data_IF_141437666547
#
_entry.id   IF_141437666547
#
_cell.length_a   1.000
_cell.length_b   1.000
_cell.length_c   1.000
_cell.angle_alpha   90.00
_cell.angle_beta   90.00
_cell.angle_gamma   90.00
#
_symmetry.space_group_name_H-M   'P 1'
#
loop_
_entity.id
_entity.type
_entity.pdbx_description
1 polymer ?
#
# COMPACT_ATOMS: atom_id res chain seq x y z
N UNK A 1 -17.45 -24.14 11.88
CA UNK A 1 -16.62 -24.44 11.25
C UNK A 1 -15.75 -24.12 10.78
N UNK A 2 -15.18 -23.77 10.60
CA UNK A 2 -14.37 -22.67 10.30
C UNK A 2 -13.52 -23.14 8.84
N UNK A 3 -14.01 -23.23 8.17
CA UNK A 3 -13.58 -24.01 7.34
C UNK A 3 -12.58 -23.46 6.54
N UNK A 4 -11.57 -23.13 6.99
CA UNK A 4 -10.28 -22.50 6.93
C UNK A 4 -9.87 -23.13 5.67
N UNK A 5 -10.15 -22.83 4.40
CA UNK A 5 -9.52 -22.76 3.13
C UNK A 5 -8.41 -22.77 3.18
N UNK A 6 -7.15 -23.10 3.04
CA UNK A 6 -5.75 -23.97 3.33
C UNK A 6 -5.41 -23.39 1.54
N UNK A 7 -5.18 -22.51 1.58
CA UNK A 7 -4.59 -22.11 0.02
C UNK A 7 -3.36 -22.70 0.03
N UNK A 8 -2.84 -23.15 -1.27
CA UNK A 8 -1.70 -24.03 -1.54
C UNK A 8 -1.11 -23.35 -2.79
N UNK A 9 -0.05 -22.58 -2.92
CA UNK A 9 0.43 -22.01 -4.09
C UNK A 9 1.68 -22.92 -4.80
N UNK A 10 1.51 -22.58 -5.77
CA UNK A 10 2.95 -22.70 -7.18
C UNK A 10 4.01 -22.11 -6.62
N UNK A 11 5.29 -22.57 -6.85
CA UNK A 11 6.33 -21.93 -6.35
C UNK A 11 6.63 -20.38 -7.29
N UNK A 12 5.70 -20.64 -8.55
CA UNK A 12 5.44 -19.38 -9.28
C UNK A 12 4.83 -17.98 -8.73
N UNK A 13 3.60 -19.14 -8.38
CA UNK A 13 2.57 -18.27 -7.81
C UNK A 13 3.03 -17.37 -6.49
N UNK A 14 3.55 -18.13 -5.59
CA UNK A 14 4.40 -17.78 -4.27
C UNK A 14 5.34 -16.33 -5.02
N UNK A 15 6.47 -16.86 -5.52
CA UNK A 15 7.20 -16.13 -6.34
C UNK A 15 6.51 -14.50 -6.64
N UNK A 16 5.38 -14.55 -7.18
CA UNK A 16 4.84 -13.37 -7.61
C UNK A 16 3.84 -12.73 -6.62
N UNK A 17 3.75 -13.02 -5.61
CA UNK A 17 2.97 -12.87 -4.13
C UNK A 17 4.42 -12.09 -3.37
N UNK A 18 5.62 -12.90 -2.99
CA UNK A 18 6.77 -11.97 -2.33
C UNK A 18 6.90 -11.10 -3.18
N UNK A 19 6.92 -11.16 -4.53
CA UNK A 19 7.25 -9.62 -5.35
C UNK A 19 6.27 -8.59 -4.75
N UNK A 20 5.44 -8.80 -5.19
CA UNK A 20 4.02 -7.79 -4.45
C UNK A 20 3.85 -7.25 -3.43
N UNK A 21 4.58 -8.13 -2.02
CA UNK A 21 4.91 -7.90 -1.02
C UNK A 21 5.94 -6.98 -0.79
N UNK A 22 7.31 -7.12 -1.21
CA UNK A 22 8.28 -5.89 -1.52
C UNK A 22 7.95 -5.08 -2.14
N UNK A 23 6.55 -4.61 -3.04
CA UNK A 23 6.31 -3.65 -3.50
C UNK A 23 5.73 -2.45 -2.79
N UNK A 24 4.71 -3.17 -2.47
CA UNK A 24 3.91 -3.01 -1.18
C UNK A 24 4.31 -2.21 0.06
N UNK A 25 5.13 -2.76 0.08
CA UNK A 25 6.29 -2.72 1.63
C UNK A 25 6.96 -1.18 1.00
N UNK A 26 7.27 -1.02 -0.22
CA UNK A 26 8.58 0.24 -0.78
C UNK A 26 7.30 1.20 -0.58
N UNK A 27 6.06 1.20 -1.38
CA UNK A 27 4.64 2.39 -1.75
C UNK A 27 5.22 2.78 -0.06
N UNK A 28 4.29 1.47 0.84
CA UNK A 28 4.09 1.76 2.28
C UNK A 28 5.13 3.10 2.95
N UNK A 29 6.42 3.06 2.86
CA UNK A 29 6.92 3.40 3.19
C UNK A 29 7.76 4.75 2.57
N UNK A 30 7.32 4.92 0.89
CA UNK A 30 7.35 6.27 0.77
C UNK A 30 6.55 6.94 0.80
N UNK A 31 5.10 6.66 0.41
CA UNK A 31 3.87 7.38 1.13
C UNK A 31 4.00 8.08 2.43
N UNK A 32 4.29 7.42 3.18
CA UNK A 32 5.09 7.86 4.85
C UNK A 32 5.83 8.60 4.17
N UNK A 33 6.74 8.60 3.79
CA UNK A 33 7.91 10.16 4.11
C UNK A 33 7.51 11.18 3.22
N UNK A 34 6.46 10.86 2.02
CA UNK A 34 5.66 11.98 1.32
C UNK A 34 4.94 12.32 1.83
N UNK A 35 3.92 11.65 2.53
CA UNK A 35 2.85 12.35 3.55
C UNK A 35 3.53 13.52 4.36
N UNK A 36 5.28 13.78 4.87
CA UNK A 36 5.72 14.36 5.55
C UNK A 36 6.18 15.32 5.37
N UNK A 37 6.46 14.99 4.07
CA UNK A 37 7.27 15.77 3.32
C UNK A 37 6.42 17.22 2.43
N UNK A 38 5.26 16.42 2.15
CA UNK A 38 4.43 17.41 1.14
C UNK A 38 3.93 19.01 1.75
N UNK A 39 4.13 19.41 0.55
CA UNK A 39 4.06 20.80 1.56
C UNK A 39 2.31 21.46 1.42
N UNK A 40 1.52 20.86 0.15
CA UNK A 40 0.55 20.97 -0.17
C UNK A 40 -0.16 20.25 0.92
N UNK A 41 -1.73 20.36 1.63
CA UNK A 41 -2.37 19.64 2.40
C UNK A 41 -2.86 18.41 1.26
N UNK A 42 -3.63 18.99 0.59
CA UNK A 42 -4.05 17.79 -0.43
C UNK A 42 -3.44 17.07 -0.91
N UNK A 43 -2.13 17.13 -1.08
CA UNK A 43 -0.74 15.73 -1.21
C UNK A 43 -0.96 15.14 -0.15
N UNK A 44 -0.62 15.86 0.91
CA UNK A 44 -0.42 15.06 2.49
C UNK A 44 -1.66 14.13 2.22
N UNK A 45 -2.73 14.35 2.93
CA UNK A 45 -3.69 13.62 2.41
C UNK A 45 -3.92 12.55 1.55
N UNK A 46 -3.51 12.53 -0.03
CA UNK A 46 -3.30 11.53 -0.96
C UNK A 46 -2.52 10.94 -0.59
N UNK A 47 -1.47 11.41 -0.07
CA UNK A 47 0.10 10.04 0.42
C UNK A 47 -0.84 9.61 1.99
N UNK A 48 -1.39 9.76 2.93
CA UNK A 48 -2.00 8.97 3.72
C UNK A 48 -3.00 8.13 3.30
N UNK A 49 -4.07 8.53 2.76
CA UNK A 49 -5.16 7.62 2.02
C UNK A 49 -4.40 6.68 1.51
N UNK A 50 -3.33 6.94 0.22
CA UNK A 50 -2.56 5.73 -0.24
C UNK A 50 -1.81 4.63 0.86
N UNK A 51 -1.26 5.67 1.21
CA UNK A 51 -0.32 4.44 2.50
C UNK A 51 -1.40 3.55 3.00
N UNK A 52 -2.91 3.96 3.82
CA UNK A 52 -3.49 2.79 4.62
C UNK A 52 -4.03 2.13 3.60
N UNK A 53 -3.85 2.53 2.23
CA UNK A 53 -4.54 1.41 1.43
C UNK A 53 -3.66 0.52 0.97
N UNK A 54 -2.08 0.56 0.85
CA UNK A 54 -0.84 -0.37 0.67
C UNK A 54 -1.07 -0.95 1.92
N UNK A 55 -1.21 -0.48 3.10
CA UNK A 55 -1.10 -1.40 4.41
C UNK A 55 -1.75 -2.65 4.39
N UNK A 56 -3.10 -2.16 3.57
CA UNK A 56 -4.47 -3.02 3.52
C UNK A 56 -3.97 -4.54 2.41
N UNK A 57 -3.59 -3.83 1.37
CA UNK A 57 -3.00 -4.62 0.65
C UNK A 57 -1.99 -5.21 0.60
N UNK A 58 -1.29 -5.18 1.82
CA UNK A 58 0.06 -5.91 2.17
C UNK A 58 -0.66 -7.04 3.21
N UNK A 59 -1.48 -6.74 3.89
CA UNK A 59 -1.95 -7.34 5.10
C UNK A 59 -2.75 -8.32 3.70
N UNK A 60 -3.56 -8.18 3.29
CA UNK A 60 -3.78 -9.41 2.07
C UNK A 60 -3.01 -9.91 1.73
N UNK A 61 -1.68 -9.71 1.05
CA UNK A 61 -1.12 -10.35 0.51
C UNK A 61 -0.30 -11.34 1.79
N UNK A 62 -0.11 -10.86 2.84
CA UNK A 62 0.56 -11.77 4.12
C UNK A 62 -0.33 -13.03 4.08
N UNK A 63 -1.91 -12.85 3.94
CA UNK A 63 -2.62 -13.68 4.38
C UNK A 63 -2.85 -14.22 3.46
N UNK A 64 -2.45 -14.31 2.29
CA UNK A 64 -2.41 -15.16 1.13
C UNK A 64 -1.46 -16.16 1.50
N UNK A 65 -0.17 -15.30 1.23
CA UNK A 65 1.41 -16.04 1.96
C UNK A 65 0.88 -16.84 2.81
N UNK A 66 0.03 -16.70 3.64
CA UNK A 66 -0.22 -17.81 5.01
C UNK A 66 -1.19 -19.12 4.60
N UNK A 67 -1.59 -18.69 3.79
CA UNK A 67 -2.49 -19.93 2.77
C UNK A 67 -4.30 -19.57 3.90
N UNK A 68 -4.52 -17.99 3.98
CA UNK A 68 -5.88 -17.61 4.11
C UNK A 68 -6.27 -16.40 3.00
N UNK A 69 -7.87 -16.90 2.92
CA UNK A 69 -8.77 -15.56 2.11
C UNK A 69 -8.58 -14.63 2.80
N UNK A 70 -8.40 -13.34 2.03
CA UNK A 70 -7.97 -12.04 2.83
C UNK A 70 -9.92 -11.57 3.21
N UNK A 71 -9.65 -10.60 4.45
CA UNK A 71 -10.84 -10.15 4.44
C UNK A 71 -10.99 -8.83 4.25
N UNK A 72 -11.51 -8.57 2.89
CA UNK A 72 -11.67 -7.21 2.35
C UNK A 72 -13.00 -6.08 3.33
N UNK A 73 -13.58 -6.88 4.20
CA UNK A 73 -13.95 -5.74 4.88
C UNK A 73 -12.85 -4.82 5.83
N UNK A 74 -12.49 -5.12 5.59
CA UNK A 74 -11.19 -4.41 6.80
C UNK A 74 -11.06 -2.89 6.33
N UNK A 75 -11.37 -3.29 4.35
CA UNK A 75 -10.53 -1.71 3.98
C UNK A 75 -11.52 -0.95 4.32
N UNK A 76 -12.71 -0.74 4.77
CA UNK A 76 -13.61 0.15 4.89
C UNK A 76 -13.24 0.87 6.33
N UNK A 77 -12.48 0.33 7.04
CA UNK A 77 -12.07 0.59 8.81
C UNK A 77 -10.65 1.66 8.34
N UNK A 78 -10.18 0.86 7.25
CA UNK A 78 -9.01 1.81 6.68
C UNK A 78 -9.01 3.30 6.87
N UNK A 79 -10.29 3.52 5.84
CA UNK A 79 -10.45 5.22 5.74
C UNK A 79 -10.68 5.88 6.88
N UNK A 80 -11.75 5.27 7.61
CA UNK A 80 -11.79 6.01 8.50
C UNK A 80 -10.46 6.62 9.68
N UNK A 81 -9.86 5.38 9.56
CA UNK A 81 -8.39 5.80 10.56
C UNK A 81 -7.69 6.74 9.67
N UNK A 82 -7.34 6.96 8.51
CA UNK A 82 -6.99 8.20 7.52
C UNK A 82 -7.31 9.31 7.98
N UNK A 83 -8.50 9.59 8.43
CA UNK A 83 -8.84 10.79 8.53
C UNK A 83 -8.59 11.27 9.89
N UNK A 84 -8.44 10.68 11.10
CA UNK A 84 -7.72 10.06 12.06
C UNK A 84 -6.32 11.11 12.04
N UNK A 85 -5.40 10.65 10.92
CA UNK A 85 -4.33 11.17 10.57
C UNK A 85 -3.99 12.79 9.96
N UNK A 86 -5.29 13.34 9.57
CA UNK A 86 -5.00 14.67 8.90
C UNK A 86 -4.45 15.49 9.73
N UNK A 87 -3.94 15.37 11.18
CA UNK A 87 -3.36 16.54 11.68
C UNK A 87 -2.04 16.34 11.76
N UNK A 88 -1.07 16.62 10.76
CA UNK A 88 0.15 16.36 10.49
C UNK A 88 0.93 17.25 11.32
N UNK A 89 2.15 16.68 11.35
CA UNK A 89 2.99 17.60 11.91
C UNK A 89 3.64 17.75 10.64
N UNK A 90 4.34 19.41 10.94
CA UNK A 90 4.98 19.82 9.61
C UNK A 90 6.38 18.99 9.60
N UNK A 91 6.90 18.78 8.35
CA UNK A 91 8.13 17.98 8.18
C UNK A 91 8.66 19.08 6.70
N UNK A 92 9.66 19.26 7.30
CA UNK A 92 10.33 19.79 6.32
C UNK A 92 10.99 18.87 5.73
N UNK A 93 10.65 18.82 4.19
CA UNK A 93 10.95 17.84 3.31
C UNK A 93 12.00 18.91 2.22
N UNK A 94 12.79 17.69 1.67
CA UNK A 94 13.69 18.14 0.72
C UNK A 94 13.42 17.98 -0.85
N UNK A 95 11.88 17.29 -1.06
CA UNK A 95 11.06 17.13 -1.97
C UNK A 95 10.04 18.12 -2.50
N UNK A 96 10.18 18.85 -3.84
CA UNK A 96 9.08 19.41 -3.83
C UNK A 96 8.03 18.37 -4.21
N UNK A 97 6.64 19.12 -4.03
CA UNK A 97 5.59 18.66 -4.53
C UNK A 97 5.43 17.97 -5.88
N UNK A 98 6.43 18.75 -6.46
CA UNK A 98 5.98 17.93 -7.78
C UNK A 98 7.00 17.23 -7.84
N UNK A 99 8.38 16.34 -7.74
CA UNK A 99 8.93 15.55 -7.18
C UNK A 99 8.31 14.55 -6.86
N UNK A 100 7.07 15.01 -5.82
CA UNK A 100 6.68 13.54 -5.08
C UNK A 100 5.29 13.22 -5.89
N UNK A 101 4.67 14.35 -6.63
CA UNK A 101 3.59 13.63 -7.57
C UNK A 101 4.05 12.80 -8.57
N UNK A 102 5.69 13.05 -9.08
CA UNK A 102 5.96 12.52 -10.28
C UNK A 102 6.35 11.12 -9.92
N UNK A 103 7.24 10.59 -8.39
CA UNK A 103 7.71 9.48 -8.14
C UNK A 103 6.20 8.63 -7.85
N UNK A 104 5.27 9.18 -7.17
CA UNK A 104 4.12 8.21 -6.86
C UNK A 104 3.51 7.68 -8.26
N UNK A 105 3.48 8.83 -9.53
CA UNK A 105 2.60 8.39 -10.79
C UNK A 105 3.89 6.92 -11.06
N UNK A 106 5.07 7.19 -10.91
CA UNK A 106 5.74 5.54 -11.15
C UNK A 106 5.50 4.37 -10.59
N UNK A 107 5.66 5.22 -9.07
CA UNK A 107 5.34 3.60 -8.21
C UNK A 107 3.99 3.18 -8.70
N UNK A 108 2.99 3.96 -9.12
CA UNK A 108 1.42 3.36 -9.20
C UNK A 108 1.66 2.32 -11.09
N UNK A 109 2.51 3.16 -11.86
CA UNK A 109 2.68 2.36 -12.75
C UNK A 109 3.73 1.47 -12.49
N UNK A 110 4.32 1.11 -11.88
CA UNK A 110 5.12 -0.01 -11.39
C UNK A 110 4.30 -1.05 -10.44
N UNK A 111 3.53 -0.59 -9.84
CA UNK A 111 3.13 -1.66 -8.91
C UNK A 111 1.77 -2.34 -10.54
N UNK A 112 0.97 -1.51 -11.02
CA UNK A 112 0.05 -1.98 -11.62
C UNK A 112 0.93 -2.86 -12.69
N UNK A 113 1.76 -2.74 -13.15
CA UNK A 113 2.77 -3.80 -13.92
C UNK A 113 2.77 -4.67 -13.46
N UNK A 114 3.48 -4.89 -12.09
CA UNK A 114 3.43 -6.08 -11.51
C UNK A 114 2.23 -7.10 -11.32
N UNK A 115 0.90 -5.94 -11.01
CA UNK A 115 0.10 -7.21 -10.60
C UNK A 115 -0.52 -7.48 -11.88
N UNK A 116 -0.30 -6.83 -13.12
CA UNK A 116 -1.06 -7.40 -14.42
C UNK A 116 -0.15 -8.76 -14.81
N UNK A 117 1.14 -8.58 -14.24
CA UNK A 117 1.54 -9.59 -14.64
C UNK A 117 1.77 -11.10 -13.65
N UNK A 118 0.94 -10.97 -12.34
CA UNK A 118 0.47 -11.57 -12.10
C UNK A 118 -0.45 -12.61 -12.03
N UNK A 119 -1.48 -11.89 -12.72
CA UNK A 119 -2.67 -12.47 -13.44
C UNK A 119 -2.42 -12.93 -14.40
#
# INVERSE_FOLDING_TARGET
>A
MNATMNLTWTQKEKSYLEDLKTHEQLCIEKYSLYANQAQCEQLKQICKANEMSERSHLDSINQLLSGKLPNINQQGNNQQKYQQFMSTTQVQGTLSDKDICTDILMMEKQVSSTYNTAV
#
